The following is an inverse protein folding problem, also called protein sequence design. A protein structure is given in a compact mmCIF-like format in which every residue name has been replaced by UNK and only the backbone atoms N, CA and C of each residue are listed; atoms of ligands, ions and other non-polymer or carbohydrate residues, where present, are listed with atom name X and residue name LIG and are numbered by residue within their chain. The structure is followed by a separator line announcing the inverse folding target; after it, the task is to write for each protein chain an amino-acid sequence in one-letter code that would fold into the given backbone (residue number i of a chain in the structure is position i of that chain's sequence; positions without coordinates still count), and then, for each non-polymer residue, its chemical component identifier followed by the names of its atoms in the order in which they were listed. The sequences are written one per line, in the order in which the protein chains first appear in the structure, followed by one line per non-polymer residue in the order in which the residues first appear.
data_IF_140750216166
#
_entry.id   IF_140750216166
#
_cell.length_a   1.000
_cell.length_b   1.000
_cell.length_c   1.000
_cell.angle_alpha   90.00
_cell.angle_beta   90.00
_cell.angle_gamma   90.00
#
_symmetry.space_group_name_H-M   'P 1'
#
loop_
_entity.id
_entity.type
_entity.pdbx_description
1 polymer ?
#
# COMPACT_ATOMS: atom_id res chain seq x y z
N UNK A 1 11.67 5.79 9.72
CA UNK A 1 11.14 4.48 8.50
C UNK A 1 9.59 4.40 8.43
N UNK A 2 9.18 4.46 6.66
CA UNK A 2 7.71 4.51 6.85
C UNK A 2 7.58 3.46 6.69
N UNK A 3 6.00 2.95 7.00
CA UNK A 3 5.20 1.65 6.77
C UNK A 3 4.96 1.99 4.94
N UNK A 4 5.68 0.83 4.01
CA UNK A 4 5.48 0.93 2.76
C UNK A 4 3.78 0.33 2.02
N UNK A 5 3.85 0.58 1.13
CA UNK A 5 2.48 -0.09 0.90
C UNK A 5 2.49 0.00 -0.85
N UNK A 6 1.46 -0.44 -1.42
CA UNK A 6 0.71 -0.22 -2.74
C UNK A 6 -0.69 -0.07 -2.78
N UNK A 7 -1.13 1.04 -3.78
CA UNK A 7 -2.47 1.30 -3.91
C UNK A 7 -2.32 1.01 -5.77
N UNK A 8 -3.36 -0.22 -5.61
CA UNK A 8 -3.47 -1.58 -6.71
C UNK A 8 -4.84 -1.55 -7.21
N UNK A 9 -4.81 -1.75 -8.27
CA UNK A 9 -6.23 -2.38 -8.55
C UNK A 9 -6.20 -3.95 -9.10
N UNK A 10 -7.36 -4.31 -9.09
CA UNK A 10 -7.62 -6.11 -9.66
C UNK A 10 -7.13 -6.15 -10.85
N UNK A 11 -6.25 -7.50 -11.15
CA UNK A 11 -5.82 -7.61 -12.93
C UNK A 11 -5.74 -9.20 -12.75
N UNK A 12 -6.83 -9.70 -13.42
CA UNK A 12 -6.22 -11.59 -13.35
C UNK A 12 -6.81 -12.03 -12.02
N UNK A 13 -6.08 -12.78 -11.91
CA UNK A 13 -5.77 -13.39 -10.68
C UNK A 13 -4.72 -12.69 -9.16
N UNK A 14 -4.45 -11.83 -10.13
CA UNK A 14 -3.12 -10.95 -9.50
C UNK A 14 -4.14 -9.18 -8.73
N UNK A 15 -2.54 -8.34 -8.81
CA UNK A 15 -3.06 -6.60 -8.91
C UNK A 15 -2.14 -6.37 -9.61
N UNK A 16 -2.41 -4.89 -9.77
CA UNK A 16 -1.13 -4.30 -10.39
C UNK A 16 -1.65 -2.49 -9.99
N UNK A 17 -0.71 -2.13 -9.63
CA UNK A 17 -0.59 -0.35 -8.58
C UNK A 17 0.57 -0.10 -8.75
N UNK A 18 1.01 1.23 -7.90
CA UNK A 18 1.81 1.89 -7.66
C UNK A 18 2.36 1.88 -6.01
N UNK A 19 3.49 1.75 -6.14
CA UNK A 19 3.98 2.19 -4.94
C UNK A 19 3.53 3.60 -3.58
N UNK A 20 3.61 2.63 -2.56
CA UNK A 20 3.67 4.61 -1.16
C UNK A 20 4.18 4.31 -0.46
N UNK A 21 5.07 5.50 0.47
CA UNK A 21 5.99 5.39 1.19
C UNK A 21 6.24 5.54 1.97
N UNK A 22 5.37 6.37 2.35
CA UNK A 22 4.75 6.28 4.42
C UNK A 22 3.76 5.94 4.80
N UNK A 23 3.44 5.89 5.76
CA UNK A 23 1.94 5.09 6.97
C UNK A 23 1.11 4.45 5.60
N UNK A 24 1.46 3.75 5.34
CA UNK A 24 0.84 2.52 4.57
C UNK A 24 -0.31 1.90 5.24
N UNK A 25 -0.12 1.62 6.96
CA UNK A 25 -0.88 0.85 7.30
C UNK A 25 -2.87 1.01 7.36
N UNK A 26 -3.52 0.46 7.89
CA UNK A 26 -5.42 0.79 7.47
C UNK A 26 -5.36 1.99 8.05
N UNK A 27 -5.03 2.69 9.53
CA UNK A 27 -5.07 3.53 9.74
C UNK A 27 -4.67 4.44 9.57
N UNK A 28 -3.90 4.87 8.82
CA UNK A 28 -3.00 5.79 7.73
C UNK A 28 -3.57 5.94 6.20
N UNK A 29 -2.78 4.95 5.14
CA UNK A 29 -3.21 4.93 4.02
C UNK A 29 -4.75 4.63 3.56
N UNK A 30 -5.14 3.34 4.28
CA UNK A 30 -6.31 2.45 4.42
C UNK A 30 -7.59 3.59 4.38
N UNK A 31 -7.71 4.32 5.37
CA UNK A 31 -8.68 5.25 5.71
C UNK A 31 -8.59 6.61 4.73
N UNK A 32 -7.25 6.59 4.52
CA UNK A 32 -7.39 8.22 3.51
C UNK A 32 -7.79 7.82 2.28
N UNK A 33 -7.31 6.69 1.56
CA UNK A 33 -8.30 5.90 0.32
C UNK A 33 -9.74 5.85 0.52
N UNK A 34 -10.10 5.38 1.62
CA UNK A 34 -11.74 5.79 1.59
C UNK A 34 -12.15 7.40 1.77
N UNK A 35 -11.72 7.91 2.60
CA UNK A 35 -11.98 9.26 2.77
C UNK A 35 -11.96 10.18 1.17
N UNK A 36 -10.83 10.06 0.46
CA UNK A 36 -10.66 10.26 -0.96
C UNK A 36 -11.89 9.69 -1.61
N UNK A 37 -12.12 8.68 -2.16
CA UNK A 37 -13.59 7.91 -2.41
C UNK A 37 -14.70 8.41 -2.06
N UNK A 38 -14.95 8.50 -0.88
CA UNK A 38 -15.97 9.50 -0.48
C UNK A 38 -16.24 11.11 -0.24
N UNK A 39 -15.20 11.49 -0.08
CA UNK A 39 -15.20 13.02 -0.38
C UNK A 39 -14.71 13.56 -1.44
N UNK A 40 -13.54 13.60 -1.96
CA UNK A 40 -13.54 13.97 -3.27
C UNK A 40 -13.86 13.29 -4.43
N UNK A 41 -13.90 11.81 -4.67
CA UNK A 41 -14.37 11.40 -5.89
C UNK A 41 -15.90 11.14 -5.69
N UNK A 42 -16.56 11.15 -4.45
CA UNK A 42 -17.81 11.44 -4.32
C UNK A 42 -18.41 9.87 -4.53
N UNK A 43 -17.64 8.94 -4.48
CA UNK A 43 -17.90 7.40 -4.69
C UNK A 43 -17.60 7.18 -5.90
N UNK A 44 -17.08 7.98 -7.03
CA UNK A 44 -16.55 7.29 -7.94
C UNK A 44 -15.34 6.49 -8.83
N UNK A 45 -15.15 5.17 -8.20
CA UNK A 45 -13.90 3.97 -7.88
C UNK A 45 -13.26 4.54 -9.20
N UNK A 46 -14.08 4.81 -10.78
CA UNK A 46 -12.84 4.73 -11.79
C UNK A 46 -12.42 6.28 -11.76
N UNK A 47 -13.09 7.23 -11.52
CA UNK A 47 -11.73 8.44 -11.13
C UNK A 47 -10.68 8.03 -10.47
N UNK A 48 -11.37 7.44 -9.02
CA UNK A 48 -10.04 7.49 -8.35
C UNK A 48 -9.07 6.76 -8.10
N UNK A 49 -9.37 5.55 -9.26
CA UNK A 49 -8.32 4.65 -9.85
C UNK A 49 -7.40 5.06 -10.59
N UNK A 50 -8.10 5.76 -11.46
CA UNK A 50 -7.33 6.78 -12.91
C UNK A 50 -6.49 7.47 -11.91
N UNK A 51 -7.19 8.06 -11.12
CA UNK A 51 -5.67 9.23 -10.20
C UNK A 51 -4.88 8.74 -9.65
N UNK A 52 -4.78 8.05 -8.99
CA UNK A 52 -4.08 7.01 -8.17
C UNK A 52 -3.02 5.91 -8.39
N UNK A 53 -3.16 5.56 -9.39
CA UNK A 53 -2.39 4.37 -10.59
C UNK A 53 -2.02 4.75 -11.87
N UNK A 54 -3.40 5.54 -12.39
CA UNK A 54 -2.92 5.84 -14.04
C UNK A 54 -2.18 7.44 -14.64
N UNK A 55 -2.35 8.20 -13.87
CA UNK A 55 -2.60 10.33 -13.82
C UNK A 55 -0.44 10.05 -12.66
N UNK A 56 -0.49 9.25 -11.96
CA UNK A 56 0.55 8.97 -11.04
C UNK A 56 1.34 7.98 -11.22
N UNK A 57 2.07 7.55 -12.28
CA UNK A 57 2.74 6.11 -12.48
C UNK A 57 4.39 5.98 -12.00
N UNK A 58 4.77 6.87 -11.57
CA UNK A 58 5.66 6.52 -10.65
C UNK A 58 5.57 6.76 -8.98
N UNK A 59 4.31 6.29 -8.50
CA UNK A 59 3.87 6.32 -7.40
C UNK A 59 4.40 7.56 -5.89
N UNK A 60 4.10 7.38 -4.76
CA UNK A 60 3.70 8.30 -4.25
C UNK A 60 4.49 8.11 -2.97
N UNK A 61 5.33 9.37 -2.58
CA UNK A 61 5.94 9.47 -1.00
C UNK A 61 4.58 9.72 -0.18
N UNK A 62 3.52 10.42 -0.51
CA UNK A 62 2.02 10.18 0.77
C UNK A 62 0.96 10.98 -0.15
N UNK A 63 0.03 9.98 0.41
CA UNK A 63 -1.59 10.94 -0.13
C UNK A 63 -2.49 10.90 1.32
N UNK A 64 -1.82 10.01 2.36
CA UNK A 64 -2.45 10.29 3.31
C UNK A 64 -2.43 11.65 3.35
N UNK A 65 -4.32 11.72 3.94
CA UNK A 65 -4.42 12.94 4.38
C UNK A 65 -4.54 14.20 3.52
N UNK A 66 -4.10 13.96 2.23
CA UNK A 66 -4.08 14.75 1.46
C UNK A 66 -4.85 15.79 0.64
N UNK A 67 -4.93 17.10 0.79
CA UNK A 67 -5.90 17.81 0.17
C UNK A 67 -5.75 17.67 -1.50
N UNK A 68 -6.44 16.90 -2.18
CA UNK A 68 -6.73 16.80 -3.08
C UNK A 68 -7.06 17.60 -4.40
N UNK A 69 -7.76 18.64 -3.64
CA UNK A 69 -7.83 19.76 -5.09
C UNK A 69 -6.17 20.62 -5.17
N UNK A 70 -5.41 20.46 -4.14
CA UNK A 70 -3.95 21.06 -4.76
C UNK A 70 -3.06 20.14 -5.66
N UNK A 71 -2.90 20.35 -7.32
CA UNK A 71 -2.22 20.20 -7.67
C UNK A 71 -0.67 19.07 -7.09
N UNK A 72 -0.76 17.27 -7.11
CA UNK A 72 0.16 16.90 -6.98
C UNK A 72 1.67 17.14 -7.25
N UNK A 73 2.35 16.65 -6.61
CA UNK A 73 3.60 16.57 -6.72
C UNK A 73 4.80 17.09 -4.97
N UNK A 74 5.81 16.41 -6.05
CA UNK A 74 7.22 16.04 -4.75
C UNK A 74 8.00 17.37 -4.56
N UNK A 75 7.35 17.90 -2.43
CA UNK A 75 8.75 18.62 -2.68
C UNK A 75 9.67 18.54 -1.98
N UNK A 76 11.14 18.53 -2.50
CA UNK A 76 12.24 18.33 -1.53
C UNK A 76 12.81 19.02 -0.55
N UNK A 77 13.51 18.33 0.35
CA UNK A 77 13.69 19.10 1.62
C UNK A 77 14.86 20.29 1.12
N UNK A 78 14.96 21.56 2.25
CA UNK A 78 14.24 21.67 3.48
C UNK A 78 12.76 22.56 2.67
N UNK A 79 11.63 21.84 3.02
CA UNK A 79 10.60 22.58 2.72
C UNK A 79 10.33 23.76 3.30
N UNK A 80 9.76 24.80 2.75
CA UNK A 80 9.73 26.13 3.12
C UNK A 80 8.75 26.07 3.67
N UNK A 81 8.12 27.03 4.81
CA UNK A 81 6.62 26.65 5.80
C UNK A 81 5.08 26.75 5.01
N UNK A 82 6.08 27.64 3.96
CA UNK A 82 4.46 27.75 3.06
C UNK A 82 4.12 27.15 1.79
N UNK A 83 4.88 26.07 1.86
CA UNK A 83 5.09 25.04 0.59
C UNK A 83 4.00 23.99 0.86
N UNK A 84 3.08 24.39 0.54
CA UNK A 84 1.59 23.46 0.34
C UNK A 84 1.32 22.38 2.01
N UNK A 85 1.27 22.71 2.68
CA UNK A 85 0.70 21.75 3.76
C UNK A 85 0.01 20.74 3.70
N UNK A 86 -0.63 19.66 2.90
CA UNK A 86 -1.21 18.89 2.94
C UNK A 86 -1.12 18.75 1.36
N UNK A 87 -0.24 18.98 0.34
CA UNK A 87 -0.65 18.45 -0.87
C UNK A 87 -0.52 17.11 -0.88
N UNK A 88 -0.76 16.01 -2.14
CA UNK A 88 -0.29 14.98 -2.25
C UNK A 88 1.16 14.93 -2.95
N UNK A 89 1.65 14.06 -2.57
CA UNK A 89 3.37 13.91 -3.10
C UNK A 89 3.62 12.50 -3.85
N UNK A 90 3.66 12.82 -5.53
CA UNK A 90 3.46 11.94 -6.20
C UNK A 90 5.15 12.00 -7.01
N UNK A 91 5.96 10.44 -7.12
CA UNK A 91 7.28 10.86 -7.49
C UNK A 91 7.74 11.32 -8.74
N UNK A 92 6.07 11.63 -9.47
CA UNK A 92 6.47 11.81 -10.74
C UNK A 92 6.00 13.64 -11.44
N UNK A 93 5.74 14.91 -10.38
CA UNK A 93 5.89 15.65 -10.45
C UNK A 93 6.34 16.09 -9.57
N UNK A 94 6.69 17.79 -9.68
CA UNK A 94 7.30 18.99 -8.55
C UNK A 94 9.01 18.88 -8.93
N UNK A 95 9.40 18.44 -7.74
CA UNK A 95 11.12 18.55 -7.23
C UNK A 95 11.78 17.04 -7.78
N UNK A 96 10.80 16.44 -8.16
CA UNK A 96 10.64 14.88 -8.76
C UNK A 96 10.16 14.45 -10.09
N UNK A 97 10.98 13.74 -10.96
CA UNK A 97 10.21 13.22 -11.93
C UNK A 97 10.77 11.43 -12.27
N UNK A 98 10.58 10.87 -11.43
CA UNK A 98 10.67 9.60 -11.59
C UNK A 98 9.92 8.89 -12.59
N UNK A 99 10.57 7.85 -13.42
CA UNK A 99 9.75 7.28 -14.24
C UNK A 99 8.93 6.28 -13.86
N UNK A 100 8.37 5.81 -14.83
CA UNK A 100 6.95 4.71 -13.99
C UNK A 100 7.15 3.26 -13.52
N UNK A 101 6.73 3.25 -12.27
CA UNK A 101 7.39 2.34 -11.44
C UNK A 101 5.85 1.13 -11.38
N UNK A 102 5.98 0.26 -11.91
CA UNK A 102 4.79 -0.74 -12.41
C UNK A 102 4.98 -1.81 -11.05
N UNK A 103 4.32 -1.89 -10.00
CA UNK A 103 4.31 -3.04 -9.10
C UNK A 103 2.72 -3.71 -9.22
N UNK A 104 3.62 -5.41 -8.74
CA UNK A 104 2.32 -6.18 -9.41
C UNK A 104 2.72 -7.03 -8.07
N UNK A 105 1.35 -8.14 -7.63
CA UNK A 105 1.75 -8.71 -7.16
C UNK A 105 2.71 -10.29 -7.37
N UNK A 106 3.03 -10.32 -8.77
CA UNK A 106 4.81 -11.01 -8.89
C UNK A 106 6.17 -10.62 -8.41
N UNK A 107 5.63 -8.91 -8.19
CA UNK A 107 7.21 -7.94 -8.65
C UNK A 107 7.22 -7.69 -7.00
N UNK A 108 6.34 -7.27 -6.17
CA UNK A 108 5.90 -6.91 -5.24
C UNK A 108 6.37 -7.45 -4.15
N UNK A 109 7.96 -7.28 -3.17
CA UNK A 109 7.99 -7.94 -2.51
C UNK A 109 7.60 -8.14 -1.12
N UNK A 110 6.60 -8.98 -1.01
CA UNK A 110 6.14 -8.71 0.54
C UNK A 110 6.58 -8.02 2.07
N UNK A 111 8.00 -8.48 2.03
CA UNK A 111 9.03 -7.88 2.82
C UNK A 111 8.83 -6.38 3.04
N UNK A 112 8.91 -5.77 1.53
CA UNK A 112 8.90 -4.22 1.82
C UNK A 112 7.82 -3.36 1.33
N UNK A 113 6.77 -4.59 0.79
CA UNK A 113 5.56 -3.92 0.58
C UNK A 113 4.45 -4.37 1.94
N UNK A 114 4.58 -3.90 2.60
CA UNK A 114 3.76 -4.20 3.69
C UNK A 114 2.71 -4.73 3.83
N UNK A 115 1.74 -3.39 3.33
CA UNK A 115 0.10 -3.35 2.59
C UNK A 115 -0.01 -3.11 1.96
N UNK A 116 -0.93 -3.75 0.78
CA UNK A 116 -1.66 -3.97 -0.53
C UNK A 116 -3.10 -3.38 -0.46
N UNK A 117 -3.15 -2.18 -1.04
CA UNK A 117 -5.06 -1.88 -1.23
C UNK A 117 -5.66 -1.88 -2.57
N UNK A 118 -6.15 -3.04 -2.72
CA UNK A 118 -6.38 -3.54 -4.08
C UNK A 118 -8.01 -2.83 -4.06
N UNK A 119 -8.07 -1.96 -5.23
CA UNK A 119 -8.93 -1.27 -4.95
C UNK A 119 -10.31 -1.83 -6.67
N UNK A 120 -11.30 -2.52 -6.35
CA UNK A 120 -12.30 -3.32 -7.27
C UNK A 120 -13.43 -2.17 -7.58
N UNK A 121 -14.05 -2.37 -8.78
CA UNK A 121 -15.37 -1.68 -8.59
C UNK A 121 -16.46 -1.70 -7.82
N UNK A 122 -16.31 -2.57 -6.89
CA UNK A 122 -17.16 -2.63 -5.91
C UNK A 122 -16.39 -2.72 -4.35
N UNK A 123 -15.23 -2.88 -4.39
CA UNK A 123 -14.81 -3.47 -2.91
C UNK A 123 -12.98 -3.04 -2.69
N UNK A 124 -13.00 -2.56 -1.65
CA UNK A 124 -11.21 -2.73 -1.23
C UNK A 124 -10.83 -3.99 -0.25
N UNK A 125 -10.17 -4.64 -1.24
CA UNK A 125 -9.39 -5.91 -0.86
C UNK A 125 -8.06 -5.25 0.12
N UNK A 126 -7.77 -5.69 1.55
CA UNK A 126 -6.75 -4.80 1.97
C UNK A 126 -5.88 -6.38 2.22
N UNK A 127 -4.23 -6.65 2.08
CA UNK A 127 -3.42 -7.54 2.37
C UNK A 127 -2.71 -7.10 3.14
N UNK A 128 -1.80 -8.03 3.92
CA UNK A 128 -0.67 -7.47 4.16
C UNK A 128 0.57 -8.67 4.19
N UNK A 129 1.56 -8.27 4.32
CA UNK A 129 3.10 -8.98 4.08
C UNK A 129 3.08 -9.79 4.66
N UNK A 130 3.18 -11.02 4.77
CA UNK A 130 3.44 -11.89 5.87
C UNK A 130 4.29 -13.18 5.64
N UNK A 131 5.48 -13.52 6.60
CA UNK A 131 6.17 -14.75 6.63
C UNK A 131 5.57 -16.14 5.82
N UNK A 132 5.89 -16.76 5.03
CA UNK A 132 5.64 -18.14 4.11
C UNK A 132 5.93 -19.14 4.22
N UNK A 133 5.40 -20.30 4.51
CA UNK A 133 5.92 -21.14 4.33
C UNK A 133 7.18 -21.59 3.27
N UNK A 134 8.19 -22.47 3.55
CA UNK A 134 9.10 -22.96 2.44
C UNK A 134 9.54 -24.41 2.63
N UNK A 135 9.19 -25.22 1.17
CA UNK A 135 9.52 -26.67 1.63
C UNK A 135 11.15 -26.64 0.75
N UNK A 136 11.75 -25.51 0.67
CA UNK A 136 12.81 -25.63 0.08
C UNK A 136 14.08 -25.26 1.11
N UNK A 137 14.80 -26.03 1.38
CA UNK A 137 15.85 -26.04 2.96
C UNK A 137 16.74 -25.06 2.54
N UNK A 138 16.92 -24.44 1.14
CA UNK A 138 18.10 -24.00 0.24
C UNK A 138 17.28 -22.26 0.18
N UNK A 139 15.98 -21.77 0.28
CA UNK A 139 15.51 -20.84 0.83
C UNK A 139 15.50 -20.02 2.62
N UNK A 140 16.22 -21.53 3.20
CA UNK A 140 16.78 -20.99 4.24
C UNK A 140 18.27 -20.68 4.31
N UNK A 141 18.52 -19.90 3.23
CA UNK A 141 20.23 -20.06 3.15
C UNK A 141 20.34 -19.08 1.82
N UNK A 142 18.92 -18.40 1.26
CA UNK A 142 19.19 -16.99 0.65
C UNK A 142 20.69 -16.61 1.03
N UNK A 143 21.86 -15.38 0.40
CA UNK A 143 22.63 -14.78 1.08
C UNK A 143 22.44 -13.82 2.10
N UNK A 144 21.25 -13.63 2.68
CA UNK A 144 20.52 -12.82 4.01
C UNK A 144 19.98 -13.95 4.62
N UNK A 145 19.60 -14.60 4.42
CA UNK A 145 19.06 -15.83 5.23
C UNK A 145 17.39 -15.20 5.72
N UNK A 146 16.82 -14.90 4.71
CA UNK A 146 15.25 -14.35 4.13
C UNK A 146 14.21 -15.48 4.16
N UNK A 147 13.34 -15.32 5.36
CA UNK A 147 12.01 -16.18 5.12
C UNK A 147 11.19 -15.88 4.46
N UNK A 148 10.68 -16.60 3.67
CA UNK A 148 9.65 -15.97 1.95
C UNK A 148 8.65 -15.19 2.88
N UNK A 149 8.30 -14.53 1.71
CA UNK A 149 7.00 -13.42 2.26
C UNK A 149 6.15 -13.96 1.35
N UNK A 150 4.35 -13.34 1.62
CA UNK A 150 3.31 -13.51 0.71
C UNK A 150 2.76 -12.17 1.23
N UNK A 151 1.63 -11.88 0.46
CA UNK A 151 0.69 -11.09 0.94
C UNK A 151 -0.32 -12.16 1.18
N UNK A 152 -0.96 -11.70 2.61
CA UNK A 152 -2.30 -12.83 2.81
C UNK A 152 -3.24 -11.41 3.08
N UNK A 153 -4.43 -12.17 2.73
CA UNK A 153 -5.91 -11.04 2.84
C UNK A 153 -5.96 -11.09 4.20
N UNK A 154 -6.12 -9.41 4.19
CA UNK A 154 -6.36 -9.31 5.38
C UNK A 154 -7.90 -9.32 5.88
N UNK A 155 -9.14 -8.22 4.50
CA UNK A 155 -10.36 -8.09 4.89
C UNK A 155 -10.83 -7.70 3.23
N UNK A 156 -12.04 -7.99 3.23
CA UNK A 156 -12.85 -7.47 1.83
C UNK A 156 -13.94 -6.31 2.34
N UNK A 157 -13.96 -5.05 1.99
CA UNK A 157 -14.77 -3.84 2.14
C UNK A 157 -15.48 -4.11 1.41
N UNK A 158 -16.81 -3.45 1.45
CA UNK A 158 -17.96 -3.21 0.04
C UNK A 158 -17.62 -1.55 -0.07
N UNK A 159 -17.68 -1.00 -0.95
CA UNK A 159 -17.00 0.73 -1.42
C UNK A 159 -18.53 1.40 -0.67
N UNK A 160 -19.87 0.45 -1.01
CA UNK A 160 -20.63 1.33 -0.73
C UNK A 160 -21.52 1.20 0.69
N UNK A 161 -20.71 0.69 1.66
CA UNK A 161 -20.34 -0.10 3.04
C UNK A 161 -20.33 0.71 4.04
N UNK A 162 -20.23 0.87 5.19
CA UNK A 162 -19.94 2.04 6.27
C UNK A 162 -18.22 1.76 6.33
N UNK A 163 -17.83 2.68 6.69
CA UNK A 163 -16.30 2.91 7.01
C UNK A 163 -15.76 1.73 7.42
N UNK A 164 -14.74 0.64 7.36
CA UNK A 164 -14.23 -0.57 8.44
C UNK A 164 -13.56 0.58 9.75
N UNK A 165 -13.93 -0.57 10.31
CA UNK A 165 -13.18 0.17 11.49
C UNK A 165 -11.68 0.03 11.17
N UNK A 166 -10.84 0.56 11.17
CA UNK A 166 -8.84 0.48 10.17
C UNK A 166 -8.68 0.23 11.68
N UNK A 167 -8.63 0.94 12.61
CA UNK A 167 -7.56 0.05 13.54
C UNK A 167 -8.02 -1.55 14.09
N UNK A 168 -8.97 -1.82 14.18
CA UNK A 168 -9.31 -3.43 14.06
C UNK A 168 -8.83 -4.05 12.73
N UNK A 169 -8.79 -3.51 11.22
CA UNK A 169 -8.39 -4.12 10.03
C UNK A 169 -6.60 -4.04 10.23
N UNK A 170 -6.27 -2.86 10.90
CA UNK A 170 -4.80 -3.06 11.02
C UNK A 170 -4.01 -4.13 12.32
N UNK A 171 -4.82 -4.20 13.44
CA UNK A 171 -5.01 -5.25 13.95
C UNK A 171 -4.81 -6.46 13.77
N UNK A 172 -5.97 -6.88 12.61
CA UNK A 172 -5.87 -8.43 12.55
C UNK A 172 -4.52 -8.54 11.31
N UNK A 173 -4.24 -7.56 10.78
CA UNK A 173 -2.92 -7.97 9.84
C UNK A 173 -1.75 -7.99 10.47
N UNK A 174 -1.45 -7.22 11.72
CA UNK A 174 -0.29 -7.62 12.72
C UNK A 174 -0.40 -8.95 13.45
N UNK A 175 -2.08 -9.21 13.62
CA UNK A 175 -1.81 -10.69 14.08
C UNK A 175 -1.52 -11.57 12.67
N UNK A 176 -1.71 -11.30 11.78
CA UNK A 176 -1.75 -12.70 10.63
C UNK A 176 -0.01 -12.46 10.85
N UNK A 177 0.59 -11.14 10.79
CA UNK A 177 2.08 -11.36 10.59
C UNK A 177 2.81 -12.07 11.91
N UNK A 178 2.29 -11.73 12.71
CA UNK A 178 2.84 -12.65 14.23
C UNK A 178 2.86 -14.06 14.53
N UNK A 179 1.25 -14.60 13.81
CA UNK A 179 1.06 -15.53 13.94
C UNK A 179 1.82 -16.64 12.32
N UNK A 180 2.19 -15.69 11.26
CA UNK A 180 2.84 -16.44 10.17
C UNK A 180 4.28 -16.49 10.42
N UNK A 181 4.91 -15.46 11.53
CA UNK A 181 6.19 -15.24 11.90
C UNK A 181 6.75 -16.21 12.94
N UNK A 182 5.41 -16.96 14.00
CA UNK A 182 6.17 -18.02 14.93
C UNK A 182 5.87 -18.86 14.28
N UNK A 183 5.01 -19.63 13.12
CA UNK A 183 5.13 -20.63 12.70
C UNK A 183 6.10 -21.22 11.37
N UNK A 184 6.35 -19.76 10.62
CA UNK A 184 7.07 -20.01 9.68
C UNK A 184 8.89 -19.62 9.69
N UNK A 185 8.85 -18.81 10.47
CA UNK A 185 10.03 -17.62 10.48
C UNK A 185 10.79 -18.56 11.77
N UNK A 186 10.36 -17.88 13.11
CA UNK A 186 10.91 -18.17 14.03
C UNK A 186 11.52 -20.01 14.31
N UNK A 187 10.95 -20.48 13.77
CA UNK A 187 12.04 -21.90 13.90
C UNK A 187 13.03 -22.44 13.20
N UNK A 188 13.44 -21.21 12.22
CA UNK A 188 14.76 -21.14 11.77
C UNK A 188 15.87 -20.42 12.31
N UNK A 189 15.39 -19.98 13.29
CA UNK A 189 16.92 -19.23 14.16
C UNK A 189 17.15 -19.89 15.21
N UNK A 190 16.38 -21.18 15.63
CA UNK A 190 16.94 -22.00 16.45
C UNK A 190 18.11 -23.04 16.30
#
# INVERSE_FOLDING_TARGET
MGTRGAIARAQGDGWSGRYHHWDSYPTGLGRSLWNHLHGHFGGDVEKMTAFFIDQHPAGWSTVVEADLNIEPGFIEYPRRHSDHPGQAECYCHGDRSEEAQDLTSENGDPCFIEWVYVISPTHLTVLAGVAAATDDPTARRGEYGTVPYRHALVGVYPLDGEAPNWEEVEQRGERLRHEAWKTHAAPLYR
#
